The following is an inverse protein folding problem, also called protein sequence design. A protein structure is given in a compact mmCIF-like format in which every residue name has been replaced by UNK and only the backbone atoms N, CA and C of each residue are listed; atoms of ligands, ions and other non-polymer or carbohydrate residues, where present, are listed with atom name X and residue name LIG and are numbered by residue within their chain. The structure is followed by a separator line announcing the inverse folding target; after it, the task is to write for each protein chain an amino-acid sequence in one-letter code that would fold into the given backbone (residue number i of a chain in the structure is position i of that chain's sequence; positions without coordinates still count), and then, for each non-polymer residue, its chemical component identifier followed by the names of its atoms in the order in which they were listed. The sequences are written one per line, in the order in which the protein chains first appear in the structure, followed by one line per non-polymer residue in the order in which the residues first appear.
data_IF_797607381394
#
_entry.id   IF_797607381394
#
_cell.length_a   1.000
_cell.length_b   1.000
_cell.length_c   1.000
_cell.angle_alpha   90.00
_cell.angle_beta   90.00
_cell.angle_gamma   90.00
#
_symmetry.space_group_name_H-M   'P 1'
#
loop_
_entity.id
_entity.type
_entity.pdbx_description
1 polymer ?
#
# COMPACT_ATOMS: atom_id res chain seq x y z
N UNK A 1 1.21 -5.10 -11.25
CA UNK A 1 -0.47 -4.47 -12.43
C UNK A 1 -0.36 -3.31 -12.43
N UNK A 2 0.31 -2.29 -11.70
CA UNK A 2 0.28 -0.84 -11.67
C UNK A 2 1.89 -0.15 -12.37
N UNK A 3 2.03 -0.98 -13.74
CA UNK A 3 3.33 -0.71 -14.36
C UNK A 3 3.67 1.12 -14.57
N UNK A 4 2.63 1.37 -14.73
CA UNK A 4 2.40 2.81 -15.01
C UNK A 4 2.21 3.83 -14.25
N UNK A 5 2.23 3.56 -12.99
CA UNK A 5 2.25 4.14 -11.31
C UNK A 5 3.63 4.31 -10.79
N UNK A 6 3.56 5.38 -10.48
CA UNK A 6 5.05 6.06 -9.43
C UNK A 6 5.10 5.54 -8.50
N UNK A 7 6.73 4.66 -7.62
CA UNK A 7 6.21 4.52 -6.28
C UNK A 7 5.27 5.02 -5.20
N UNK A 8 5.85 6.12 -5.24
CA UNK A 8 5.40 7.20 -4.62
C UNK A 8 3.63 7.35 -4.63
N UNK A 9 3.08 7.09 -6.04
CA UNK A 9 1.61 7.17 -6.08
C UNK A 9 1.12 6.24 -5.42
N UNK A 10 1.47 4.72 -5.54
CA UNK A 10 0.94 3.07 -4.80
C UNK A 10 0.87 3.26 -3.12
N UNK A 11 1.94 4.28 -3.11
CA UNK A 11 1.97 4.27 -1.44
C UNK A 11 1.12 5.43 -0.85
N UNK A 12 1.08 6.41 -1.21
CA UNK A 12 0.19 7.19 -0.82
C UNK A 12 -1.50 6.88 -1.07
N UNK A 13 -1.78 5.87 -2.49
CA UNK A 13 -2.79 4.96 -2.43
C UNK A 13 -3.45 4.38 -1.11
N UNK A 14 -2.03 3.44 -0.99
CA UNK A 14 -2.04 2.65 0.09
C UNK A 14 -2.69 3.72 1.90
N UNK A 15 -2.02 4.67 1.53
CA UNK A 15 -1.69 5.29 2.92
C UNK A 15 -3.48 6.05 3.09
N UNK A 16 -3.96 6.41 2.05
CA UNK A 16 -5.57 6.94 1.61
C UNK A 16 -6.61 5.69 2.01
N UNK A 17 -6.10 4.39 1.45
CA UNK A 17 -7.21 3.75 1.24
C UNK A 17 -7.11 2.85 3.27
N UNK A 18 -6.05 3.01 3.41
CA UNK A 18 -6.09 2.63 5.08
C UNK A 18 -6.62 3.35 5.35
N UNK A 19 -6.58 4.79 5.61
CA UNK A 19 -6.89 6.05 6.22
C UNK A 19 -8.88 5.70 6.12
N UNK A 20 -9.28 5.96 4.37
CA UNK A 20 -10.37 5.55 4.29
C UNK A 20 -11.21 4.33 4.40
N UNK A 21 -10.41 3.56 5.12
CA UNK A 21 -11.08 2.33 5.37
C UNK A 21 -12.07 1.70 4.03
N UNK A 22 -10.94 1.66 2.86
CA UNK A 22 -11.78 1.65 1.29
C UNK A 22 -11.41 -0.11 2.13
N UNK A 23 -12.36 -1.13 0.79
CA UNK A 23 -12.12 -2.38 1.17
C UNK A 23 -10.50 -3.55 1.04
N UNK A 24 -11.00 -4.31 2.13
CA UNK A 24 -9.99 -5.29 2.16
C UNK A 24 -8.47 -5.77 1.29
N UNK A 25 -10.05 -6.08 -0.14
CA UNK A 25 -9.14 -6.79 -1.02
C UNK A 25 -8.14 -5.91 -1.65
N UNK A 26 -8.83 -4.65 -1.77
CA UNK A 26 -8.06 -3.56 -2.66
C UNK A 26 -7.04 -3.17 -1.88
N UNK A 27 -6.62 -3.17 -0.50
CA UNK A 27 -5.97 -3.00 0.27
C UNK A 27 -4.72 -3.64 0.02
N UNK A 28 -5.22 -5.21 0.16
CA UNK A 28 -4.14 -6.39 0.02
C UNK A 28 -3.65 -6.23 -1.43
N UNK A 29 -4.00 -5.67 -2.54
CA UNK A 29 -4.06 -5.86 -4.07
C UNK A 29 -2.92 -4.83 -3.86
N UNK A 30 -2.69 -3.51 -3.35
CA UNK A 30 -1.78 -2.20 -3.07
C UNK A 30 -0.50 -3.18 -2.42
N UNK A 31 -0.69 -3.88 -0.95
CA UNK A 31 0.19 -4.42 -0.56
C UNK A 31 1.39 -4.89 -1.21
N UNK A 32 0.55 -6.62 -1.88
CA UNK A 32 1.09 -7.26 -2.97
C UNK A 32 2.03 -6.22 -3.97
N UNK A 33 1.42 -5.41 -4.66
CA UNK A 33 1.84 -4.60 -5.36
C UNK A 33 3.43 -3.90 -4.74
N UNK A 34 3.40 -3.19 -3.88
CA UNK A 34 4.32 -2.42 -3.07
C UNK A 34 5.01 -3.72 -2.84
N UNK A 35 4.68 -4.79 -2.54
CA UNK A 35 6.13 -6.08 -2.06
C UNK A 35 6.87 -6.21 -3.27
N UNK A 36 5.98 -6.36 -4.44
CA UNK A 36 6.82 -6.76 -5.76
C UNK A 36 8.09 -5.41 -6.45
N UNK A 37 7.59 -4.54 -5.61
CA UNK A 37 8.58 -3.40 -5.84
C UNK A 37 9.65 -3.03 -5.25
N UNK A 38 9.57 -3.84 -4.19
CA UNK A 38 10.60 -3.85 -3.02
C UNK A 38 10.40 -2.41 -1.85
N UNK A 39 8.87 -2.07 -2.20
CA UNK A 39 8.47 -0.49 -1.24
C UNK A 39 8.51 -1.19 0.19
N UNK A 40 9.24 -0.61 1.07
CA UNK A 40 8.92 -0.96 2.26
C UNK A 40 7.86 -0.62 2.88
N UNK A 41 6.62 -1.58 3.55
CA UNK A 41 5.64 -1.33 4.25
C UNK A 41 5.78 -1.30 5.62
N UNK A 42 6.13 -0.05 6.13
CA UNK A 42 5.95 -0.20 7.68
C UNK A 42 4.86 -0.38 8.80
N UNK A 43 4.84 -1.57 8.50
CA UNK A 43 3.47 -2.19 9.07
C UNK A 43 3.68 -2.67 11.12
N UNK A 44 4.27 -1.93 10.93
CA UNK A 44 5.01 -2.44 12.85
C UNK A 44 5.82 -0.97 13.72
N UNK A 45 4.45 0.16 13.61
CA UNK A 45 4.52 1.42 14.74
C UNK A 45 3.09 1.40 15.93
N UNK A 46 2.66 0.32 15.83
CA UNK A 46 1.47 -0.01 16.90
C UNK A 46 1.26 -1.12 17.50
N UNK A 47 2.98 -1.98 18.11
CA UNK A 47 2.54 -2.50 19.26
C UNK A 47 3.75 -1.96 20.50
N UNK A 48 3.02 -0.89 21.13
CA UNK A 48 3.59 -0.77 22.44
C UNK A 48 2.54 -0.78 23.13
#
# INVERSE_FOLDING_TARGET
MFTELKNEDIMQTYQHAVKLKLDQEFIEILKKEMVQRGIMIEENLKKK
#
